data_IF_734062370848
#
_entry.id   IF_734062370848
#
_cell.length_a   1.000
_cell.length_b   1.000
_cell.length_c   1.000
_cell.angle_alpha   90.00
_cell.angle_beta   90.00
_cell.angle_gamma   90.00
#
_symmetry.space_group_name_H-M   'P 1'
#
loop_
_entity.id
_entity.type
_entity.pdbx_description
1 polymer ?
#
# COMPACT_ATOMS: atom_id res chain seq x y z
N UNK A 1 35.51 90.85 -38.12
CA UNK A 1 34.14 89.72 -37.84
C UNK A 1 34.51 88.45 -37.99
N UNK A 2 34.52 88.18 -37.32
CA UNK A 2 34.11 86.02 -36.74
C UNK A 2 33.65 85.23 -38.11
N UNK A 3 34.75 84.44 -38.77
CA UNK A 3 35.01 83.20 -38.60
C UNK A 3 34.03 82.34 -38.48
N UNK A 4 34.20 81.04 -39.30
CA UNK A 4 34.02 79.84 -38.93
C UNK A 4 33.99 78.95 -40.27
N UNK A 5 34.98 78.46 -40.70
CA UNK A 5 34.87 77.12 -41.52
C UNK A 5 34.42 75.73 -40.69
N UNK A 6 34.00 75.18 -41.88
CA UNK A 6 34.03 73.50 -41.68
C UNK A 6 32.76 72.90 -42.70
N UNK A 7 33.86 72.06 -43.50
CA UNK A 7 32.78 70.96 -43.94
C UNK A 7 32.60 69.74 -43.07
N UNK A 8 31.61 68.99 -43.41
CA UNK A 8 31.46 67.68 -44.02
C UNK A 8 30.21 66.69 -44.25
N UNK A 9 30.09 66.37 -44.61
CA UNK A 9 28.14 65.04 -45.19
C UNK A 9 28.68 63.66 -44.93
N UNK A 10 30.00 63.24 -44.72
CA UNK A 10 30.41 61.89 -44.71
C UNK A 10 30.79 61.32 -43.76
N UNK A 11 30.89 62.23 -42.43
CA UNK A 11 31.50 61.82 -41.00
C UNK A 11 30.22 60.90 -40.04
N UNK A 12 28.59 61.91 -40.35
CA UNK A 12 27.51 61.33 -40.06
C UNK A 12 27.50 59.47 -40.33
N UNK A 13 28.02 59.56 -41.65
CA UNK A 13 26.70 57.74 -41.79
C UNK A 13 28.07 56.84 -41.08
N UNK A 14 28.88 56.78 -40.98
CA UNK A 14 30.09 55.96 -40.51
C UNK A 14 29.89 55.76 -38.88
N UNK A 15 29.49 57.00 -38.34
CA UNK A 15 29.19 57.09 -36.92
C UNK A 15 27.99 56.55 -36.28
N UNK A 16 27.00 56.45 -37.44
CA UNK A 16 25.49 55.35 -36.92
C UNK A 16 25.77 53.75 -37.50
N UNK A 17 26.58 54.03 -38.60
CA UNK A 17 26.70 52.11 -39.12
C UNK A 17 27.76 51.61 -37.23
N UNK A 18 28.34 52.10 -36.58
CA UNK A 18 29.65 51.55 -35.95
C UNK A 18 28.51 51.59 -34.51
N UNK A 19 27.66 52.34 -34.37
CA UNK A 19 26.11 52.71 -33.30
C UNK A 19 25.36 51.53 -33.23
N UNK A 20 24.72 51.38 -35.01
CA UNK A 20 24.27 50.10 -34.73
C UNK A 20 24.62 48.61 -34.13
N UNK A 21 26.01 48.19 -35.20
CA UNK A 21 26.36 47.17 -35.21
C UNK A 21 27.12 46.78 -33.46
N UNK A 22 27.81 47.72 -32.53
CA UNK A 22 28.24 47.83 -30.94
C UNK A 22 26.89 47.36 -30.33
N UNK A 23 25.35 48.06 -30.67
CA UNK A 23 24.14 48.07 -30.04
C UNK A 23 23.73 46.40 -30.59
N UNK A 24 23.73 45.94 -31.90
CA UNK A 24 23.82 44.69 -31.65
C UNK A 24 24.34 43.67 -31.23
N UNK A 25 25.85 43.74 -31.20
CA UNK A 25 26.64 42.71 -30.40
C UNK A 25 26.26 43.11 -28.84
N UNK A 26 25.83 43.90 -28.31
CA UNK A 26 25.34 44.16 -26.98
C UNK A 26 23.83 43.62 -26.70
N UNK A 27 23.33 43.00 -27.48
CA UNK A 27 21.91 42.63 -27.73
C UNK A 27 21.91 40.92 -27.85
N UNK A 28 23.25 40.71 -28.39
CA UNK A 28 23.31 39.27 -28.47
C UNK A 28 23.94 38.62 -26.73
N UNK A 29 24.68 39.70 -26.32
CA UNK A 29 25.59 39.43 -25.23
C UNK A 29 24.30 39.38 -24.04
N UNK A 30 23.49 40.04 -23.95
CA UNK A 30 22.29 40.02 -22.56
C UNK A 30 21.29 38.90 -23.50
N UNK A 31 20.74 39.11 -24.48
CA UNK A 31 20.38 37.86 -24.88
C UNK A 31 20.16 36.60 -24.76
N UNK A 32 21.72 36.09 -24.67
CA UNK A 32 22.45 35.16 -24.46
C UNK A 32 22.78 34.68 -22.74
N UNK A 33 22.75 35.55 -22.16
CA UNK A 33 22.89 35.56 -20.61
C UNK A 33 21.51 35.83 -19.60
N UNK A 34 20.36 35.78 -20.66
CA UNK A 34 19.09 35.39 -20.13
C UNK A 34 18.81 34.10 -20.46
N UNK A 35 18.69 33.97 -21.82
CA UNK A 35 18.83 32.46 -22.36
C UNK A 35 19.30 31.27 -21.41
N UNK A 36 21.01 31.63 -20.80
CA UNK A 36 22.05 30.78 -20.21
C UNK A 36 21.50 30.91 -18.90
N UNK A 37 21.05 31.77 -17.93
CA UNK A 37 20.57 32.32 -16.68
C UNK A 37 19.12 31.49 -17.07
N UNK A 38 17.91 31.61 -17.37
CA UNK A 38 16.83 30.70 -17.65
C UNK A 38 17.55 29.37 -17.77
N UNK A 39 17.88 28.43 -18.64
CA UNK A 39 18.32 27.49 -18.98
C UNK A 39 19.19 26.66 -17.58
N UNK A 40 19.72 27.83 -17.00
CA UNK A 40 20.83 27.38 -15.61
C UNK A 40 19.54 27.19 -14.42
N UNK A 41 18.55 28.16 -14.55
CA UNK A 41 17.44 27.89 -13.45
C UNK A 41 16.51 26.73 -13.79
N UNK A 42 16.59 26.63 -14.82
CA UNK A 42 15.31 25.29 -15.12
C UNK A 42 16.33 23.87 -15.16
N UNK A 43 17.35 23.93 -15.00
CA UNK A 43 17.98 22.81 -15.18
C UNK A 43 18.20 22.28 -13.55
N UNK A 44 18.61 23.27 -12.65
CA UNK A 44 18.25 23.71 -11.00
C UNK A 44 17.05 22.97 -10.90
N UNK A 45 16.28 23.84 -11.38
CA UNK A 45 14.67 23.32 -10.76
C UNK A 45 14.31 21.80 -11.41
N UNK A 46 15.16 21.30 -12.93
CA UNK A 46 14.62 19.87 -12.91
C UNK A 46 15.67 19.14 -12.25
N UNK A 47 17.18 19.78 -11.44
CA UNK A 47 17.71 18.55 -10.62
C UNK A 47 16.65 18.48 -9.36
N UNK A 48 15.89 19.64 -8.72
CA UNK A 48 15.86 19.57 -7.67
C UNK A 48 14.15 18.71 -7.78
N UNK A 49 13.40 19.09 -8.51
CA UNK A 49 12.13 17.71 -8.68
C UNK A 49 12.79 16.64 -9.41
N UNK A 50 13.55 16.02 -9.93
CA UNK A 50 14.22 14.78 -9.78
C UNK A 50 14.71 14.65 -8.46
N UNK A 51 15.75 15.08 -7.49
CA UNK A 51 15.59 14.69 -6.35
C UNK A 51 14.34 14.40 -5.39
N UNK A 52 13.75 15.36 -5.36
CA UNK A 52 12.34 15.09 -4.69
C UNK A 52 11.72 14.20 -5.24
N UNK A 53 11.22 13.57 -6.21
CA UNK A 53 10.77 12.40 -7.02
C UNK A 53 11.94 11.09 -6.70
N UNK A 54 12.97 11.22 -6.36
CA UNK A 54 13.79 10.14 -6.10
C UNK A 54 13.14 9.79 -4.21
N UNK A 55 13.48 10.31 -3.57
CA UNK A 55 12.90 10.66 -2.19
C UNK A 55 11.97 10.09 -1.70
N UNK A 56 10.99 10.41 -2.55
CA UNK A 56 9.45 10.20 -2.59
C UNK A 56 9.36 8.42 -3.39
N UNK A 57 10.09 8.28 -4.19
CA UNK A 57 10.40 6.69 -4.72
C UNK A 57 10.36 5.82 -3.64
N UNK A 58 11.48 6.72 -3.47
CA UNK A 58 12.25 5.38 -2.02
C UNK A 58 11.35 5.44 -0.93
N UNK A 59 10.93 6.52 -0.65
CA UNK A 59 10.00 6.09 0.68
C UNK A 59 8.52 5.34 0.41
N UNK A 60 7.96 5.60 -0.96
CA UNK A 60 6.69 4.19 -0.98
C UNK A 60 7.47 3.03 -1.71
N UNK A 61 8.36 2.97 -2.15
CA UNK A 61 8.97 1.61 -2.25
C UNK A 61 9.49 0.68 -0.63
N UNK A 62 10.18 1.59 -0.37
CA UNK A 62 10.50 1.36 1.16
C UNK A 62 8.92 1.02 1.83
N UNK A 63 8.39 1.73 1.90
CA UNK A 63 6.72 1.41 2.53
C UNK A 63 5.89 0.32 2.47
N UNK A 64 6.06 0.21 0.96
CA UNK A 64 5.51 -0.98 0.16
C UNK A 64 6.13 -2.28 0.78
N UNK A 65 7.68 -2.51 0.54
CA UNK A 65 8.23 -3.09 1.00
C UNK A 65 8.10 -3.75 2.37
N UNK A 66 7.99 -2.84 3.45
CA UNK A 66 8.24 -3.15 4.62
C UNK A 66 6.39 -3.80 5.43
N UNK A 67 5.64 -3.52 4.40
CA UNK A 67 4.20 -4.54 4.86
C UNK A 67 4.67 -6.05 4.48
N UNK A 68 5.77 -6.52 3.91
CA UNK A 68 6.02 -7.71 3.36
C UNK A 68 7.11 -8.57 4.76
N UNK A 69 7.82 -7.51 4.67
CA UNK A 69 8.94 -7.55 5.97
C UNK A 69 8.39 -7.36 7.70
N UNK A 70 7.77 -6.59 8.02
CA UNK A 70 7.04 -6.87 9.15
C UNK A 70 6.05 -8.01 9.28
N UNK A 71 5.42 -8.85 8.44
CA UNK A 71 4.62 -9.95 8.70
C UNK A 71 5.49 -10.95 7.59
N UNK A 72 6.18 -11.67 8.36
CA UNK A 72 6.98 -13.19 7.60
C UNK A 72 5.79 -14.15 7.82
N UNK A 73 5.39 -14.17 8.40
CA UNK A 73 4.08 -15.07 8.67
C UNK A 73 3.03 -15.32 6.98
N UNK A 74 3.04 -14.30 6.19
CA UNK A 74 2.15 -14.24 5.21
C UNK A 74 2.67 -14.91 4.16
N UNK A 75 4.15 -14.88 4.42
CA UNK A 75 4.84 -15.94 3.45
C UNK A 75 4.67 -17.52 3.11
N UNK A 76 4.05 -17.90 4.08
CA UNK A 76 3.60 -19.41 4.71
C UNK A 76 2.60 -19.28 4.58
N UNK A 77 1.31 -18.94 4.20
CA UNK A 77 0.06 -19.00 4.10
C UNK A 77 -0.51 -20.47 3.95
N UNK A 78 -1.21 -20.88 4.43
CA UNK A 78 -2.33 -22.33 3.87
C UNK A 78 -3.50 -21.71 3.81
N UNK A 79 -3.88 -22.36 2.81
CA UNK A 79 -5.28 -22.26 2.23
C UNK A 79 -6.44 -22.80 3.54
N UNK A 80 -5.92 -23.55 4.31
CA UNK A 80 -6.38 -24.82 5.51
C UNK A 80 -7.26 -23.69 6.83
N UNK A 81 -6.22 -22.18 6.55
CA UNK A 81 -6.45 -21.79 7.56
C UNK A 81 -7.81 -20.42 7.05
N UNK A 82 -8.36 -20.14 6.29
CA UNK A 82 -9.41 -19.53 5.76
C UNK A 82 -10.37 -20.54 5.30
N UNK A 83 -11.69 -19.56 4.95
CA UNK A 83 -12.88 -19.68 4.43
C UNK A 83 -12.58 -19.60 2.68
N UNK A 84 -12.43 -18.85 2.43
CA UNK A 84 -11.90 -18.86 0.89
C UNK A 84 -10.39 -18.51 0.45
N UNK A 85 -10.32 -20.02 0.16
CA UNK A 85 -8.72 -19.83 -0.54
C UNK A 85 -8.55 -18.84 -1.34
N UNK A 86 -9.29 -18.21 -1.67
CA UNK A 86 -8.74 -17.35 -3.11
C UNK A 86 -7.97 -16.20 -2.48
N UNK A 87 -8.49 -15.91 -0.64
CA UNK A 87 -7.72 -14.29 -0.30
C UNK A 87 -6.18 -14.75 0.12
N UNK A 88 -6.16 -16.52 0.36
CA UNK A 88 -4.60 -16.77 0.53
C UNK A 88 -4.05 -16.52 -1.27
N UNK A 89 -3.99 -17.22 -2.10
CA UNK A 89 -3.64 -16.89 -3.24
C UNK A 89 -3.70 -15.58 -3.68
N UNK A 90 -4.60 -14.76 -3.30
CA UNK A 90 -4.72 -13.24 -4.01
C UNK A 90 -3.09 -12.80 -3.50
N UNK A 91 -3.12 -12.76 -1.92
CA UNK A 91 -2.13 -12.37 -1.19
C UNK A 91 -0.92 -12.36 -1.39
N UNK A 92 -0.67 -13.98 -1.63
CA UNK A 92 0.55 -14.55 -1.63
C UNK A 92 1.23 -14.06 -3.59
N UNK A 93 0.34 -14.19 -4.26
CA UNK A 93 0.35 -13.63 -5.69
C UNK A 93 0.86 -11.55 -5.54
N UNK A 94 0.55 -10.84 -4.70
CA UNK A 94 0.52 -9.87 -4.32
C UNK A 94 1.76 -9.72 -3.84
N UNK A 95 2.38 -10.38 -2.45
CA UNK A 95 3.42 -10.33 -2.35
C UNK A 95 5.25 -10.63 -2.83
N UNK A 96 4.37 -12.04 -4.22
CA UNK A 96 5.37 -11.99 -5.11
C UNK A 96 5.50 -11.17 -5.88
N UNK A 97 4.32 -10.05 -6.31
CA UNK A 97 5.07 -9.40 -7.06
C UNK A 97 5.79 -7.77 -6.85
N UNK A 98 5.56 -7.95 -5.69
CA UNK A 98 6.81 -6.90 -4.57
C UNK A 98 8.38 -7.36 -5.22
N UNK A 99 8.34 -8.51 -4.58
CA UNK A 99 9.93 -9.00 -4.96
C UNK A 99 10.48 -8.68 -6.19
N UNK A 100 9.42 -8.00 -7.43
CA UNK A 100 10.27 -7.27 -8.40
C UNK A 100 11.17 -6.30 -8.22
N UNK A 101 13.02 -6.07 -8.68
CA UNK A 101 13.16 -4.87 -8.28
C UNK A 101 13.06 -3.33 -8.78
N UNK A 102 12.56 -2.67 -8.04
CA UNK A 102 12.61 -1.24 -8.95
C UNK A 102 13.90 -0.89 -8.96
N UNK A 103 14.02 -0.64 -10.59
CA UNK A 103 15.53 -0.17 -11.40
C UNK A 103 15.55 0.89 -10.73
N UNK A 104 17.32 1.10 -9.83
CA UNK A 104 17.45 1.74 -9.31
C UNK A 104 17.58 3.20 -10.45
N UNK A 105 16.17 4.17 -10.49
CA UNK A 105 16.54 5.18 -10.86
C UNK A 105 17.55 6.21 -10.00
N UNK A 106 18.12 6.89 -10.19
CA UNK A 106 19.04 7.73 -9.60
C UNK A 106 19.00 9.36 -10.63
N UNK A 107 19.10 10.21 -9.80
CA UNK A 107 19.38 11.44 -10.48
C UNK A 107 20.51 12.26 -10.46
N UNK A 108 21.34 12.20 -11.92
CA UNK A 108 22.64 12.65 -12.19
C UNK A 108 22.45 14.24 -12.29
N UNK A 109 23.32 15.06 -11.61
CA UNK A 109 23.98 16.22 -11.51
C UNK A 109 24.41 16.72 -13.33
N UNK A 110 25.07 15.69 -13.50
CA UNK A 110 25.19 16.05 -15.06
C UNK A 110 24.27 15.45 -16.28
N UNK A 111 23.36 15.10 -16.18
CA UNK A 111 22.37 14.67 -16.94
C UNK A 111 21.27 15.64 -17.48
N UNK A 112 21.21 16.17 -18.74
CA UNK A 112 20.09 17.25 -19.31
C UNK A 112 19.00 17.56 -18.71
N UNK A 113 18.08 18.46 -19.22
CA UNK A 113 17.18 19.08 -18.10
C UNK A 113 16.21 17.89 -18.78
N UNK A 114 15.98 17.69 -20.37
CA UNK A 114 15.17 16.43 -20.83
C UNK A 114 15.17 15.45 -20.20
N UNK A 115 16.48 14.87 -20.04
CA UNK A 115 16.79 13.67 -19.46
C UNK A 115 16.35 13.62 -17.28
N UNK A 116 16.65 14.60 -16.97
CA UNK A 116 15.98 15.07 -15.40
C UNK A 116 14.72 14.62 -15.39
N UNK A 117 13.72 15.68 -16.33
CA UNK A 117 12.31 15.45 -16.54
C UNK A 117 11.49 14.34 -16.90
N UNK A 118 12.64 13.51 -17.60
CA UNK A 118 12.31 11.70 -17.85
C UNK A 118 12.25 11.14 -16.97
N UNK A 119 13.40 11.28 -16.69
CA UNK A 119 13.77 10.26 -15.10
C UNK A 119 12.51 10.35 -13.72
N UNK A 120 12.62 12.06 -13.51
CA UNK A 120 11.35 12.42 -12.71
C UNK A 120 10.20 11.77 -13.01
N UNK A 121 9.89 12.12 -14.10
CA UNK A 121 8.51 11.09 -14.21
C UNK A 121 8.32 9.50 -14.19
N UNK A 122 9.35 8.64 -14.75
CA UNK A 122 9.66 7.57 -14.24
C UNK A 122 9.84 7.39 -13.05
N UNK A 123 10.34 8.03 -11.99
CA UNK A 123 9.87 8.17 -10.07
C UNK A 123 8.42 8.12 -10.00
N UNK A 124 7.97 9.29 -10.31
CA UNK A 124 6.73 9.02 -10.33
C UNK A 124 5.69 8.34 -10.59
N UNK A 125 6.04 7.84 -11.46
CA UNK A 125 4.92 6.46 -11.67
C UNK A 125 5.49 5.22 -11.36
N UNK A 126 6.50 5.20 -10.65
CA UNK A 126 7.21 3.66 -9.62
C UNK A 126 6.92 4.25 -8.41
N UNK A 127 6.38 5.26 -8.16
CA UNK A 127 5.83 6.05 -6.98
C UNK A 127 4.43 5.44 -6.46
N UNK A 128 4.12 5.99 -7.72
CA UNK A 128 1.92 5.45 -8.21
C UNK A 128 1.52 4.17 -8.07
N UNK A 129 2.75 3.42 -8.73
CA UNK A 129 2.80 1.99 -8.74
C UNK A 129 3.05 1.57 -7.28
N UNK A 130 4.48 1.98 -6.55
CA UNK A 130 4.42 1.63 -5.30
C UNK A 130 3.01 1.55 -4.27
N UNK A 131 2.88 2.76 -4.38
CA UNK A 131 1.54 3.30 -3.57
C UNK A 131 0.29 2.40 -3.90
N UNK A 132 0.18 2.07 -4.92
CA UNK A 132 -1.03 0.94 -5.38
C UNK A 132 -0.87 -0.09 -5.31
N UNK A 133 0.40 -0.87 -5.12
CA UNK A 133 0.77 -2.35 -4.89
C UNK A 133 0.14 -2.13 -3.29
N UNK A 134 0.96 -1.50 -2.73
CA UNK A 134 0.22 -1.27 -0.97
C UNK A 134 -0.97 -0.86 -0.70
N UNK A 135 -1.76 -0.43 -1.48
CA UNK A 135 -3.44 -0.44 -1.07
C UNK A 135 -3.88 -1.52 -1.44
N UNK A 136 -3.64 -2.71 -2.66
CA UNK A 136 -4.08 -3.67 -3.08
C UNK A 136 -3.57 -4.56 -2.10
N UNK A 137 -2.38 -4.71 -1.38
CA UNK A 137 -1.93 -5.28 -0.25
C UNK A 137 -3.12 -5.21 0.86
N UNK A 138 -2.98 -3.89 1.34
CA UNK A 138 -4.11 -3.38 2.25
C UNK A 138 -5.00 -4.09 1.97
N UNK A 139 -5.63 -4.29 1.11
CA UNK A 139 -7.27 -4.35 0.94
C UNK A 139 -7.18 -6.37 0.73
N UNK A 140 -6.49 -7.39 0.07
CA UNK A 140 -6.14 -8.27 0.30
C UNK A 140 -6.04 -8.87 1.83
N UNK A 141 -4.86 -8.25 2.50
CA UNK A 141 -5.02 -8.59 3.72
C UNK A 141 -6.17 -8.27 4.56
N UNK A 142 -7.16 -7.24 4.55
CA UNK A 142 -7.82 -7.14 5.12
C UNK A 142 -8.82 -8.17 4.96
N UNK A 143 -9.25 -8.66 3.67
CA UNK A 143 -10.10 -9.99 2.81
C UNK A 143 -9.46 -11.79 3.51
N UNK A 144 -8.14 -11.63 3.58
CA UNK A 144 -7.56 -12.84 4.35
C UNK A 144 -7.95 -12.68 5.79
N UNK A 145 -8.01 -11.63 6.70
CA UNK A 145 -8.03 -11.48 7.89
C UNK A 145 -10.14 -11.71 8.31
N UNK A 146 -10.73 -11.13 7.01
CA UNK A 146 -12.22 -11.39 7.44
C UNK A 146 -12.63 -12.92 7.12
N UNK A 147 -11.58 -13.44 6.03
CA UNK A 147 -11.64 -15.06 5.78
C UNK A 147 -11.63 -16.14 6.87
N UNK A 148 -10.36 -15.78 7.75
CA UNK A 148 -9.99 -16.37 8.62
C UNK A 148 -11.03 -16.66 9.97
N UNK A 149 -11.69 -15.38 10.11
CA UNK A 149 -12.63 -15.15 10.76
C UNK A 149 -13.59 -15.69 10.99
N UNK A 150 -14.16 -15.72 9.63
CA UNK A 150 -15.49 -16.73 8.94
C UNK A 150 -15.01 -18.14 9.49
N UNK A 151 -13.80 -18.85 9.11
CA UNK A 151 -13.85 -19.74 8.74
C UNK A 151 -13.53 -20.17 10.67
N UNK A 152 -13.17 -19.57 11.34
CA UNK A 152 -13.00 -19.69 12.92
C UNK A 152 -14.51 -20.12 13.28
N UNK A 153 -15.87 -18.83 13.05
CA UNK A 153 -17.30 -19.08 13.10
C UNK A 153 -17.60 -20.09 12.82
N UNK A 154 -16.93 -20.61 11.11
CA UNK A 154 -17.82 -22.05 10.62
C UNK A 154 -17.39 -23.47 11.52
N UNK A 155 -15.99 -23.61 11.96
CA UNK A 155 -15.56 -24.40 12.62
C UNK A 155 -16.08 -24.73 14.00
N UNK A 156 -16.33 -23.42 14.54
CA UNK A 156 -16.58 -23.29 16.44
C UNK A 156 -18.63 -23.43 15.70
N UNK A 157 -19.19 -23.66 14.87
CA UNK A 157 -20.39 -23.33 14.65
C UNK A 157 -20.70 -25.24 14.23
N UNK A 158 -19.68 -26.04 13.81
CA UNK A 158 -19.71 -27.00 13.15
C UNK A 158 -19.35 -27.94 14.79
N UNK A 159 -18.44 -27.47 15.72
CA UNK A 159 -18.03 -27.72 17.16
C UNK A 159 -19.06 -27.89 17.69
N UNK A 160 -20.23 -26.50 17.48
CA UNK A 160 -21.45 -26.90 18.25
C UNK A 160 -22.49 -27.88 18.12
N UNK A 161 -22.52 -27.59 16.96
CA UNK A 161 -23.52 -28.51 16.37
C UNK A 161 -22.88 -30.24 16.76
N UNK A 162 -21.97 -30.77 16.65
CA UNK A 162 -21.36 -32.19 16.94
C UNK A 162 -21.70 -32.19 19.19
N UNK A 163 -21.51 -31.30 19.56
CA UNK A 163 -21.82 -31.24 21.37
C UNK A 163 -23.22 -31.16 21.37
N UNK A 164 -23.67 -30.79 20.55
CA UNK A 164 -25.35 -30.52 20.75
C UNK A 164 -25.46 -32.14 20.47
N UNK A 165 -24.78 -32.55 19.42
CA UNK A 165 -25.84 -34.19 18.95
C UNK A 165 -25.39 -35.22 19.95
N UNK A 166 -23.94 -34.86 20.77
CA UNK A 166 -22.85 -35.36 21.47
C UNK A 166 -24.24 -35.37 22.97
N UNK A 167 -24.50 -34.66 23.11
CA UNK A 167 -25.72 -33.99 24.28
C UNK A 167 -26.64 -35.23 24.44
N UNK A 168 -27.44 -35.04 23.41
CA UNK A 168 -28.61 -35.51 22.48
C UNK A 168 -28.73 -37.07 23.01
N UNK A 169 -27.42 -37.61 22.05
CA UNK A 169 -27.18 -38.75 22.68
C UNK A 169 -26.92 -39.64 23.81
N UNK A 170 -26.25 -38.24 24.57
CA UNK A 170 -26.28 -38.88 26.20
C UNK A 170 -27.61 -38.45 26.91
N UNK A 171 -28.42 -37.81 26.43
CA UNK A 171 -29.45 -37.75 27.68
C UNK A 171 -30.67 -39.27 26.64
N UNK A 172 -30.62 -39.36 25.85
CA UNK A 172 -31.37 -40.33 25.25
C UNK A 172 -30.78 -41.96 26.16
N UNK A 173 -29.81 -41.81 26.20
CA UNK A 173 -28.95 -43.01 26.46
C UNK A 173 -29.14 -43.26 28.35
N UNK A 174 -29.09 -42.06 28.46
CA UNK A 174 -28.91 -42.42 30.12
C UNK A 174 -30.46 -42.02 30.48
N UNK A 175 -31.50 -41.15 29.87
CA UNK A 175 -32.82 -40.61 30.45
C UNK A 175 -33.59 -41.61 31.71
N UNK A 176 -33.19 -42.90 31.52
CA UNK A 176 -34.23 -43.64 32.22
C UNK A 176 -33.02 -44.35 33.76
N UNK A 177 -32.04 -43.67 33.36
CA UNK A 177 -30.72 -44.46 34.81
C UNK A 177 -30.46 -43.05 35.29
N UNK A 178 -30.09 -41.76 34.64
CA UNK A 178 -29.29 -40.87 35.53
C UNK A 178 -30.54 -39.80 36.34
N UNK A 179 -29.73 -39.01 37.19
CA UNK A 179 -30.67 -38.11 38.16
C UNK A 179 -31.31 -37.28 37.20
N UNK A 180 -32.66 -37.11 37.50
CA UNK A 180 -33.28 -36.23 36.78
C UNK A 180 -32.76 -34.98 36.43
N UNK A 181 -32.42 -34.28 37.87
CA UNK A 181 -31.45 -32.88 38.22
C UNK A 181 -30.75 -32.97 37.07
N UNK A 182 -29.92 -33.98 36.81
CA UNK A 182 -28.43 -33.36 35.38
C UNK A 182 -29.07 -33.62 34.26
N UNK A 183 -30.05 -34.85 34.12
CA UNK A 183 -30.58 -34.59 33.05
C UNK A 183 -31.49 -33.12 32.36
N UNK A 184 -32.02 -32.60 33.30
CA UNK A 184 -32.98 -30.97 33.02
C UNK A 184 -31.70 -30.22 32.87
N UNK A 185 -30.72 -30.43 33.23
CA UNK A 185 -29.61 -29.07 33.77
C UNK A 185 -28.94 -29.37 31.91
N UNK A 186 -28.62 -30.33 31.41
CA UNK A 186 -28.16 -31.09 29.89
C UNK A 186 -29.18 -30.45 28.85
N UNK A 187 -30.55 -30.93 29.10
CA UNK A 187 -31.43 -30.30 28.49
C UNK A 187 -31.41 -28.65 28.43
N UNK A 188 -31.57 -28.06 29.56
CA UNK A 188 -31.61 -26.78 29.68
C UNK A 188 -30.11 -25.67 28.89
N UNK A 189 -29.22 -26.82 28.82
CA UNK A 189 -28.21 -26.79 28.43
C UNK A 189 -27.57 -26.67 26.73
N UNK A 190 -28.75 -27.32 26.11
CA UNK A 190 -29.20 -27.78 24.74
C UNK A 190 -30.24 -26.81 24.33
N UNK A 191 -31.05 -26.55 24.99
CA UNK A 191 -32.13 -25.63 24.80
C UNK A 191 -31.69 -24.51 24.67
N UNK A 192 -30.88 -23.52 25.26
CA UNK A 192 -30.53 -22.32 25.89
C UNK A 192 -29.20 -22.03 24.86
N UNK A 193 -28.49 -22.80 23.53
CA UNK A 193 -27.40 -21.83 23.38
C UNK A 193 -27.42 -21.54 22.00
N UNK A 194 -26.75 -20.37 21.80
CA UNK A 194 -26.41 -19.63 20.79
C UNK A 194 -25.80 -19.77 19.91
N UNK A 195 -25.69 -19.33 18.71
CA UNK A 195 -24.70 -19.42 17.72
C UNK A 195 -24.37 -18.24 16.84
N UNK A 196 -24.51 -16.90 17.84
CA UNK A 196 -24.55 -15.79 17.03
C UNK A 196 -22.87 -15.15 16.88
N UNK A 197 -22.37 -15.96 17.38
CA UNK A 197 -20.64 -15.79 17.37
C UNK A 197 -19.87 -16.67 18.07
N UNK A 198 -18.41 -16.62 17.46
CA UNK A 198 -17.18 -17.71 18.20
C UNK A 198 -17.23 -17.66 19.69
N UNK A 199 -17.39 -16.67 19.78
CA UNK A 199 -16.98 -17.16 21.61
C UNK A 199 -18.32 -17.41 22.27
N UNK A 200 -19.71 -16.74 22.03
CA UNK A 200 -20.80 -17.28 22.69
C UNK A 200 -20.86 -18.85 22.20
N UNK A 201 -20.56 -19.18 20.92
CA UNK A 201 -20.44 -20.41 20.50
C UNK A 201 -19.65 -21.41 21.35
N UNK A 202 -18.35 -21.12 21.56
CA UNK A 202 -17.56 -21.88 22.60
C UNK A 202 -17.92 -21.77 24.07
N UNK A 203 -18.62 -20.75 24.36
CA UNK A 203 -19.32 -20.63 25.81
C UNK A 203 -20.49 -21.32 25.63
N UNK A 204 -21.27 -21.80 24.73
CA UNK A 204 -21.97 -22.74 24.55
C UNK A 204 -21.80 -24.32 24.45
N UNK A 205 -20.62 -24.43 24.03
CA UNK A 205 -19.96 -25.75 23.85
C UNK A 205 -19.60 -26.34 25.17
N UNK A 206 -18.72 -25.24 26.24
CA UNK A 206 -18.08 -25.80 27.25
C UNK A 206 -19.40 -25.93 27.85
N UNK A 207 -20.27 -25.24 27.79
CA UNK A 207 -21.92 -25.04 29.14
C UNK A 207 -22.39 -26.76 28.75
N UNK A 208 -22.44 -26.86 27.31
CA UNK A 208 -23.19 -28.53 26.76
C UNK A 208 -22.28 -30.05 27.58
N UNK A 209 -20.80 -29.50 27.22
CA UNK A 209 -19.73 -30.49 27.64
C UNK A 209 -19.57 -30.89 29.22
N UNK A 210 -20.09 -29.25 29.66
CA UNK A 210 -19.70 -29.84 31.47
C UNK A 210 -21.57 -30.11 32.09
N UNK A 211 -22.43 -30.16 30.83
CA UNK A 211 -23.55 -30.87 31.97
C UNK A 211 -23.73 -32.34 31.62
N UNK A 212 -22.87 -32.76 30.15
CA UNK A 212 -23.00 -33.52 29.61
C UNK A 212 -21.61 -34.72 30.82
N UNK A 213 -21.08 -34.18 31.28
CA UNK A 213 -19.88 -34.76 32.21
C UNK A 213 -20.65 -35.08 33.57
N UNK A 214 -21.47 -34.18 33.72
CA UNK A 214 -22.48 -34.42 35.31
C UNK A 214 -23.68 -35.62 34.73
N UNK A 215 -23.96 -35.31 33.97
CA UNK A 215 -24.83 -36.97 33.80
C UNK A 215 -24.19 -38.38 33.63
N UNK A 216 -22.89 -38.26 32.81
CA UNK A 216 -22.07 -39.34 32.83
C UNK A 216 -21.01 -39.80 34.12
N UNK A 217 -20.83 -38.77 34.95
CA UNK A 217 -19.95 -38.95 36.10
C UNK A 217 -20.44 -39.32 37.55
N UNK A 218 -21.72 -38.38 38.07
CA UNK A 218 -22.06 -37.72 38.97
C UNK A 218 -23.37 -38.50 39.37
#
# INVERSE_FOLDING_TARGET
>A
MTMFTSRHPEAHRRTTIIIVIIAALLLLTIGGVAAVRGVQDAHRDALADCRDAEQTMKSEVLGRDNLVDDHPELKNLSTSQVQDETAVTDLQSLIASFSQPSKDLACHANADTASLKRTTQRMKDTARQARKQAEDFRTAYKRFLDSQADKEFADAKDSLAAAKTRGEQIYEQYQDSASPEYLNALRKALDSTDDSDASTTAQSINTISTAINDVLYR
#
